data_IF_622340020090
#
_entry.id   IF_622340020090
#
_cell.length_a   1.000
_cell.length_b   1.000
_cell.length_c   1.000
_cell.angle_alpha   90.00
_cell.angle_beta   90.00
_cell.angle_gamma   90.00
#
_symmetry.space_group_name_H-M   'P 1'
#
loop_
_entity.id
_entity.type
_entity.pdbx_description
1 polymer ?
#
# COMPACT_ATOMS: atom_id res chain seq x y z
N UNK A 1 5.81 -48.55 -30.32
CA UNK A 1 5.73 -47.27 -29.88
C UNK A 1 6.98 -46.88 -29.44
N UNK A 2 7.68 -45.81 -30.32
CA UNK A 2 9.00 -45.05 -29.78
C UNK A 2 8.60 -44.08 -28.77
N UNK A 3 9.39 -44.62 -27.68
CA UNK A 3 9.35 -43.05 -26.54
C UNK A 3 10.09 -41.90 -26.49
N UNK A 4 11.10 -42.12 -27.86
CA UNK A 4 11.60 -40.78 -27.95
C UNK A 4 11.39 -40.37 -28.75
N UNK A 5 10.15 -40.10 -29.90
CA UNK A 5 9.43 -39.46 -30.46
C UNK A 5 8.77 -38.49 -29.60
N UNK A 6 8.18 -38.66 -28.19
CA UNK A 6 7.95 -37.68 -27.23
C UNK A 6 8.47 -37.24 -26.55
N UNK A 7 10.15 -36.86 -26.71
CA UNK A 7 10.97 -36.21 -25.76
C UNK A 7 10.63 -34.61 -26.23
N UNK A 8 10.21 -33.77 -25.00
CA UNK A 8 10.03 -32.96 -25.05
C UNK A 8 8.69 -32.52 -24.99
N UNK A 9 7.82 -33.75 -25.02
CA UNK A 9 6.19 -33.40 -24.79
C UNK A 9 5.78 -33.65 -23.65
N UNK A 10 6.55 -34.60 -22.61
CA UNK A 10 6.22 -34.63 -21.47
C UNK A 10 7.34 -34.36 -20.23
N UNK A 11 7.05 -33.63 -18.93
CA UNK A 11 7.83 -33.54 -18.53
C UNK A 11 8.05 -35.03 -17.03
N UNK A 12 9.45 -35.64 -17.00
CA UNK A 12 9.77 -36.46 -16.43
C UNK A 12 9.41 -36.38 -14.90
N UNK A 13 8.85 -37.71 -14.69
CA UNK A 13 8.47 -37.97 -13.09
C UNK A 13 9.27 -37.70 -12.21
N UNK A 14 11.01 -38.13 -12.24
CA UNK A 14 12.34 -38.42 -11.80
C UNK A 14 13.57 -37.42 -12.50
N UNK A 15 14.21 -37.12 -11.54
CA UNK A 15 15.70 -36.05 -12.02
C UNK A 15 15.50 -35.20 -12.74
N UNK A 16 16.66 -34.04 -12.71
CA UNK A 16 16.51 -32.86 -12.72
C UNK A 16 16.38 -32.85 -14.78
N UNK A 17 15.28 -31.84 -14.66
CA UNK A 17 15.20 -31.47 -16.66
C UNK A 17 14.84 -30.31 -17.21
N UNK A 18 15.48 -29.97 -17.85
CA UNK A 18 15.51 -28.44 -18.37
C UNK A 18 14.14 -27.98 -18.75
N UNK A 19 13.39 -27.61 -18.80
CA UNK A 19 12.08 -27.08 -19.94
C UNK A 19 11.97 -26.06 -20.53
N UNK A 20 12.50 -25.45 -21.15
CA UNK A 20 12.35 -24.22 -22.44
C UNK A 20 11.12 -23.72 -22.80
N UNK A 21 11.15 -22.47 -22.61
CA UNK A 21 9.90 -21.54 -23.04
C UNK A 21 8.67 -21.55 -22.23
N UNK A 22 7.33 -20.48 -22.52
CA UNK A 22 6.56 -20.31 -21.96
C UNK A 22 6.05 -21.72 -21.16
N UNK A 23 5.82 -21.94 -20.27
CA UNK A 23 4.57 -22.86 -19.44
C UNK A 23 3.84 -22.37 -18.84
N UNK A 24 2.38 -22.55 -19.14
CA UNK A 24 1.44 -22.32 -18.58
C UNK A 24 0.57 -23.40 -17.93
N UNK A 25 0.38 -23.16 -16.54
CA UNK A 25 -0.12 -24.13 -15.78
C UNK A 25 -1.76 -23.67 -15.20
N UNK A 26 -2.45 -24.53 -15.58
CA UNK A 26 -3.93 -24.02 -15.09
C UNK A 26 -4.30 -24.36 -14.22
N UNK A 27 -3.42 -25.17 -12.96
CA UNK A 27 -3.63 -25.51 -11.81
C UNK A 27 -2.34 -24.88 -10.66
N UNK A 28 -2.77 -24.69 -9.87
CA UNK A 28 -1.92 -24.36 -8.51
C UNK A 28 -0.37 -25.68 -8.81
N UNK A 29 0.92 -25.06 -8.92
CA UNK A 29 1.73 -25.50 -8.32
C UNK A 29 1.97 -25.65 -7.03
N UNK A 30 2.20 -27.07 -6.81
CA UNK A 30 2.10 -27.78 -5.46
C UNK A 30 3.49 -28.25 -5.07
N UNK A 31 4.90 -27.24 -4.16
CA UNK A 31 6.24 -27.79 -4.33
C UNK A 31 6.49 -26.43 -4.18
N UNK A 32 8.40 -26.35 -3.57
CA UNK A 32 9.25 -25.32 -3.80
C UNK A 32 9.66 -24.76 -5.13
N UNK A 33 9.12 -23.68 -5.23
CA UNK A 33 9.96 -22.88 -6.71
C UNK A 33 10.78 -21.78 -6.02
N UNK A 34 11.83 -22.85 -6.51
CA UNK A 34 13.49 -21.79 -6.16
C UNK A 34 13.92 -20.91 -7.49
N UNK A 35 14.16 -19.92 -6.93
CA UNK A 35 14.09 -18.97 -8.18
C UNK A 35 13.73 -17.57 -8.34
N UNK A 36 14.06 -16.71 -8.96
CA UNK A 36 13.12 -15.36 -8.88
C UNK A 36 11.76 -15.70 -9.77
N UNK A 37 10.52 -15.55 -8.96
CA UNK A 37 9.51 -15.29 -9.41
C UNK A 37 8.76 -13.78 -9.49
N UNK A 38 9.53 -13.57 -11.21
CA UNK A 38 9.51 -12.02 -11.58
C UNK A 38 8.39 -11.15 -11.83
N UNK A 39 7.49 -11.72 -12.06
CA UNK A 39 5.82 -11.72 -12.00
C UNK A 39 5.68 -11.83 -10.41
N UNK A 40 4.69 -10.95 -10.11
CA UNK A 40 3.56 -11.00 -9.37
C UNK A 40 2.78 -11.77 -9.18
N UNK A 41 3.09 -12.11 -7.21
CA UNK A 41 2.37 -12.94 -6.41
C UNK A 41 1.07 -11.80 -6.23
N UNK A 42 -0.08 -12.11 -6.94
CA UNK A 42 -1.53 -11.59 -6.44
C UNK A 42 -1.48 -12.39 -5.36
N UNK A 43 -1.26 -11.47 -4.10
CA UNK A 43 -1.55 -12.28 -2.78
C UNK A 43 -2.66 -11.54 -2.75
N UNK A 44 -3.62 -12.12 -2.83
CA UNK A 44 -5.26 -11.86 -2.15
C UNK A 44 -5.31 -12.28 -0.66
N UNK A 45 -4.15 -12.03 0.04
CA UNK A 45 -3.79 -13.03 1.38
C UNK A 45 -3.15 -13.96 1.74
N UNK A 46 -2.49 -13.89 2.68
CA UNK A 46 -1.47 -14.96 2.98
C UNK A 46 -0.28 -14.13 3.84
N UNK A 47 0.19 -15.35 4.62
CA UNK A 47 1.43 -15.00 5.84
C UNK A 47 2.67 -15.45 4.87
N UNK A 48 3.42 -14.17 4.92
CA UNK A 48 4.74 -14.17 5.26
C UNK A 48 5.51 -14.90 6.11
N UNK A 49 6.09 -15.73 6.06
CA UNK A 49 6.85 -16.52 7.44
C UNK A 49 8.04 -16.33 7.34
N UNK A 50 8.92 -15.63 6.28
CA UNK A 50 10.60 -15.06 6.22
C UNK A 50 10.56 -13.31 6.44
N UNK A 51 11.65 -13.33 6.88
CA UNK A 51 11.33 -11.94 7.09
C UNK A 51 11.72 -11.21 5.67
N UNK A 52 10.92 -10.51 5.88
CA UNK A 52 11.02 -8.89 4.55
C UNK A 52 12.11 -7.77 4.92
N UNK A 53 13.25 -8.46 4.20
CA UNK A 53 14.56 -7.32 3.95
C UNK A 53 14.10 -6.20 4.21
N UNK A 54 13.03 -5.12 3.06
CA UNK A 54 13.21 -4.12 2.35
C UNK A 54 11.47 -4.30 2.08
N UNK A 55 10.65 -2.86 2.52
CA UNK A 55 9.49 -2.33 1.68
C UNK A 55 10.01 -0.97 1.23
N UNK A 56 9.62 -1.39 -0.11
CA UNK A 56 9.91 0.30 -0.51
C UNK A 56 8.52 0.73 -0.91
N UNK A 57 8.33 1.20 -0.32
CA UNK A 57 6.84 2.97 -1.08
C UNK A 57 7.16 3.86 -1.61
N UNK A 58 6.13 4.02 -2.79
CA UNK A 58 6.70 5.21 -3.17
C UNK A 58 5.52 6.68 -2.57
N UNK A 59 6.05 7.54 -2.90
CA UNK A 59 5.44 8.73 -2.53
C UNK A 59 4.19 9.25 -3.26
N UNK A 60 3.16 9.67 -2.63
CA UNK A 60 2.10 9.78 -3.71
C UNK A 60 2.01 11.02 -3.75
N UNK A 61 1.47 12.01 -4.51
CA UNK A 61 1.59 13.20 -4.73
C UNK A 61 0.17 13.30 -4.97
N UNK A 62 -0.85 14.08 -4.50
CA UNK A 62 -2.18 14.41 -4.48
C UNK A 62 -1.99 15.35 -5.49
N UNK A 63 -1.54 16.57 -5.97
CA UNK A 63 -1.25 17.36 -6.86
C UNK A 63 -2.30 18.40 -6.22
N UNK A 64 -3.22 18.52 -7.31
CA UNK A 64 -4.64 19.19 -7.51
C UNK A 64 -5.56 18.68 -6.91
N UNK A 65 -5.45 17.38 -6.49
CA UNK A 65 -6.84 16.47 -5.86
C UNK A 65 -6.60 16.59 -4.16
N UNK A 66 -7.27 16.44 -3.75
CA UNK A 66 -7.73 16.05 -2.22
C UNK A 66 -8.25 14.48 -1.68
N UNK A 67 -8.51 13.65 -2.26
CA UNK A 67 -8.59 12.61 -1.99
C UNK A 67 -7.61 11.52 -1.94
N UNK A 68 -7.18 10.73 -0.54
CA UNK A 68 -6.00 9.71 -0.65
C UNK A 68 -6.96 8.63 -0.64
N UNK A 69 -6.32 8.17 -2.10
CA UNK A 69 -6.73 6.73 -2.14
C UNK A 69 -5.62 5.61 -1.91
N UNK A 70 -6.08 4.75 -0.79
CA UNK A 70 -5.60 3.72 0.24
C UNK A 70 -5.02 2.89 -0.89
N UNK A 71 -5.44 2.50 -2.32
CA UNK A 71 -5.28 1.54 -3.18
C UNK A 71 -3.74 1.79 -4.08
N UNK A 72 -3.68 2.93 -4.06
CA UNK A 72 -2.44 3.50 -4.19
C UNK A 72 -0.98 3.92 -3.33
N UNK A 73 -1.07 3.41 -1.97
CA UNK A 73 -0.21 3.19 -1.05
C UNK A 73 -0.38 4.04 0.20
N UNK A 74 0.47 4.24 1.01
CA UNK A 74 0.24 4.25 2.38
C UNK A 74 1.04 5.77 2.81
N UNK A 75 1.93 6.62 1.78
CA UNK A 75 2.68 7.74 2.08
C UNK A 75 2.01 8.76 1.21
N UNK A 76 1.24 9.44 1.21
CA UNK A 76 0.58 10.77 0.83
C UNK A 76 1.42 12.26 1.15
N UNK A 77 2.06 13.11 0.02
CA UNK A 77 2.11 14.19 0.03
C UNK A 77 1.10 15.56 -0.45
N UNK A 78 1.00 16.35 0.05
CA UNK A 78 0.25 17.83 -0.71
C UNK A 78 0.62 18.95 -0.06
N UNK A 79 1.26 19.95 -1.13
CA UNK A 79 1.55 21.30 -0.70
C UNK A 79 0.07 22.10 -0.89
N UNK A 80 -0.04 23.08 0.13
CA UNK A 80 -1.64 23.52 0.23
C UNK A 80 -1.45 25.14 0.27
N UNK A 81 -1.99 25.17 -1.16
CA UNK A 81 -2.33 26.77 -1.84
C UNK A 81 -3.14 27.11 -1.51
N UNK A 82 -4.66 26.62 -0.89
CA UNK A 82 -6.12 27.01 -0.97
C UNK A 82 -6.72 26.43 -0.10
N UNK A 83 -8.06 26.97 0.37
CA UNK A 83 -8.95 25.71 1.74
C UNK A 83 -8.54 24.15 1.09
N UNK A 84 -8.39 23.06 1.77
CA UNK A 84 -8.44 22.23 1.22
C UNK A 84 -9.59 21.11 1.86
N UNK A 85 -10.68 20.13 1.60
CA UNK A 85 -11.36 19.59 1.73
C UNK A 85 -10.55 17.79 1.46
N UNK A 86 -10.57 17.14 3.04
CA UNK A 86 -9.78 15.87 2.22
C UNK A 86 -11.07 14.86 2.37
N UNK A 87 -10.66 14.00 1.48
CA UNK A 87 -11.16 12.60 1.61
C UNK A 87 -10.76 11.36 1.52
N UNK A 88 -11.14 10.28 2.08
CA UNK A 88 -10.25 8.88 2.58
C UNK A 88 -11.01 7.63 1.30
N UNK A 89 -10.47 7.53 0.00
CA UNK A 89 -10.89 6.07 -0.74
C UNK A 89 -10.50 4.59 -0.13
N UNK A 90 -10.93 3.73 -0.87
CA UNK A 90 -10.73 2.64 -1.10
C UNK A 90 -10.00 1.47 0.26
N UNK A 91 -10.81 2.01 1.43
CA UNK A 91 -10.36 1.47 2.67
C UNK A 91 -10.93 0.00 2.33
N UNK A 92 -10.02 -0.56 3.22
CA UNK A 92 -10.13 -2.42 3.35
C UNK A 92 -11.37 -2.43 4.31
N UNK A 93 -12.20 -3.58 3.84
CA UNK A 93 -13.18 -3.84 5.01
C UNK A 93 -13.18 -3.93 6.53
N UNK A 94 -13.82 -3.76 7.76
CA UNK A 94 -13.38 -3.71 9.24
C UNK A 94 -12.63 -5.41 9.02
N UNK A 95 -12.05 -5.17 10.39
CA UNK A 95 -11.09 -5.97 10.91
C UNK A 95 -9.82 -5.84 10.09
N UNK A 96 -9.54 -5.51 9.15
CA UNK A 96 -8.17 -5.14 8.19
C UNK A 96 -7.75 -3.81 8.72
N UNK A 97 -6.54 -3.40 9.07
CA UNK A 97 -5.85 -2.08 9.53
C UNK A 97 -5.59 -1.55 7.94
N UNK A 98 -6.21 -0.32 8.05
CA UNK A 98 -6.13 1.08 7.23
C UNK A 98 -5.11 2.01 7.58
N UNK A 99 -4.27 2.61 7.30
CA UNK A 99 -3.34 3.33 7.31
C UNK A 99 -2.34 3.90 6.85
N UNK A 100 -2.22 5.39 6.63
CA UNK A 100 -1.55 6.20 5.65
C UNK A 100 -0.74 7.43 7.03
N UNK A 101 0.61 7.93 5.98
CA UNK A 101 1.06 9.28 6.45
C UNK A 101 0.61 10.24 5.60
N UNK A 102 0.21 11.30 6.05
CA UNK A 102 0.29 12.75 4.99
C UNK A 102 0.97 13.34 5.58
N UNK A 103 1.43 13.94 4.33
CA UNK A 103 2.60 15.00 4.85
C UNK A 103 1.99 16.52 4.03
N UNK A 104 1.40 17.31 5.28
CA UNK A 104 1.39 18.82 4.59
C UNK A 104 2.27 19.80 4.53
N UNK A 105 2.69 20.98 3.22
CA UNK A 105 3.27 21.58 3.57
C UNK A 105 2.47 22.80 3.07
N UNK A 106 2.79 24.14 3.77
CA UNK A 106 2.18 25.19 4.12
C UNK A 106 0.84 25.62 4.40
N UNK A 107 0.17 24.16 5.40
CA UNK A 107 -1.27 23.66 5.64
C UNK A 107 -1.68 24.80 6.49
N UNK A 108 -0.99 25.52 7.25
CA UNK A 108 -1.26 26.42 8.98
C UNK A 108 -2.18 27.83 8.01
N UNK A 109 -2.02 28.20 6.94
CA UNK A 109 -2.59 29.14 6.16
C UNK A 109 -3.89 29.38 5.47
N UNK A 110 -4.38 27.97 5.38
CA UNK A 110 -5.70 27.90 4.82
C UNK A 110 -6.43 26.92 5.64
N UNK A 111 -7.92 26.95 5.70
CA UNK A 111 -8.47 26.06 5.99
C UNK A 111 -8.36 24.81 5.43
N UNK A 112 -8.16 23.80 6.69
CA UNK A 112 -8.28 22.06 6.11
C UNK A 112 -9.36 21.86 6.63
N UNK A 113 -10.34 21.10 6.00
CA UNK A 113 -11.31 19.93 6.09
C UNK A 113 -10.99 18.63 6.05
N UNK A 114 -11.28 18.26 7.58
CA UNK A 114 -10.65 16.99 7.17
C UNK A 114 -12.06 15.53 7.14
N UNK A 115 -11.53 14.77 6.62
CA UNK A 115 -12.66 13.89 5.97
C UNK A 115 -13.45 13.68 7.67
N UNK A 116 -14.28 12.86 7.88
CA UNK A 116 -15.25 12.11 8.50
C UNK A 116 -14.57 11.30 9.37
N UNK A 117 -15.08 10.95 10.87
CA UNK A 117 -14.74 10.28 12.18
C UNK A 117 -13.63 10.32 12.86
N UNK A 118 -12.50 11.16 12.56
CA UNK A 118 -11.12 11.38 12.85
C UNK A 118 -11.32 11.85 14.05
N UNK A 119 -10.89 10.76 15.03
CA UNK A 119 -10.91 11.45 16.65
C UNK A 119 -9.56 11.60 16.99
N UNK A 120 -9.13 12.82 16.92
CA UNK A 120 -7.58 13.64 17.61
C UNK A 120 -7.49 13.21 18.86
N UNK A 121 -6.32 13.27 19.76
CA UNK A 121 -5.52 13.45 20.31
C UNK A 121 -6.61 14.67 21.92
N UNK A 122 -7.55 14.18 22.94
CA UNK A 122 -8.60 15.70 23.29
C UNK A 122 -9.77 16.06 22.31
N UNK A 123 -9.41 15.70 21.02
CA UNK A 123 -11.03 15.62 20.40
C UNK A 123 -10.25 17.20 19.94
N UNK A 124 -9.34 17.52 19.69
CA UNK A 124 -8.53 18.63 19.45
C UNK A 124 -7.93 18.39 17.93
N UNK A 125 -8.34 18.94 16.65
CA UNK A 125 -7.44 18.78 15.25
C UNK A 125 -6.46 20.08 15.55
N UNK A 126 -4.50 19.35 15.36
CA UNK A 126 -3.32 20.02 15.06
C UNK A 126 -3.53 21.30 14.79
N UNK A 127 -2.96 22.07 14.81
CA UNK A 127 -2.58 23.27 14.42
C UNK A 127 -1.37 22.95 13.75
N UNK A 128 -1.78 23.65 12.51
CA UNK A 128 -0.51 23.41 11.08
C UNK A 128 0.18 24.18 10.94
N UNK A 129 1.35 24.43 10.24
CA UNK A 129 2.24 25.11 10.08
C UNK A 129 1.96 25.92 8.75
N UNK A 130 1.85 27.49 9.25
CA UNK A 130 1.86 28.32 7.99
C UNK A 130 3.31 27.90 6.93
N UNK A 131 4.10 27.97 7.21
CA UNK A 131 4.86 28.05 6.12
C UNK A 131 6.43 26.71 7.28
N UNK A 132 6.08 25.78 6.14
CA UNK A 132 6.52 24.56 6.87
C UNK A 132 6.35 22.78 6.62
N UNK A 133 6.76 22.11 7.02
CA UNK A 133 6.35 20.26 6.68
C UNK A 133 5.41 19.98 7.71
N UNK A 134 4.17 19.65 8.02
CA UNK A 134 3.70 19.02 9.18
C UNK A 134 3.38 17.17 8.77
N UNK A 135 3.83 16.34 9.47
CA UNK A 135 3.59 15.13 9.36
C UNK A 135 2.60 14.38 9.81
N UNK A 136 1.69 13.91 9.65
CA UNK A 136 0.49 13.32 10.45
C UNK A 136 -0.15 11.99 9.83
N UNK A 137 0.07 10.80 10.75
CA UNK A 137 -0.55 9.44 10.61
C UNK A 137 -1.63 9.38 11.04
N UNK A 138 -2.14 8.48 10.48
CA UNK A 138 -3.78 8.20 10.39
C UNK A 138 -4.12 6.41 10.30
N UNK A 139 -4.71 5.94 11.23
CA UNK A 139 -5.22 4.56 11.08
C UNK A 139 -6.90 4.38 11.60
N UNK A 140 -6.95 3.23 10.87
CA UNK A 140 -8.78 2.80 11.19
C UNK A 140 -8.50 0.98 10.65
N UNK A 141 -9.40 0.54 11.93
CA UNK A 141 -9.66 -1.10 11.65
C UNK A 141 -10.92 -1.37 11.32
N UNK A 142 -11.92 -0.59 11.61
CA UNK A 142 -13.52 -0.39 11.08
C UNK A 142 -13.90 -0.07 9.68
N UNK A 143 -13.30 -0.18 8.64
CA UNK A 143 -13.56 -0.16 7.11
C UNK A 143 -13.63 1.65 6.77
N UNK A 144 -12.70 2.18 7.48
CA UNK A 144 -12.45 3.65 7.84
C UNK A 144 -13.79 4.75 7.99
N UNK A 145 -14.93 4.28 9.04
CA UNK A 145 -15.68 4.72 9.77
C UNK A 145 -15.13 5.38 10.91
N UNK A 146 -13.88 5.07 11.50
CA UNK A 146 -13.29 5.87 12.96
C UNK A 146 -11.77 6.02 12.23
N UNK A 147 -11.45 7.03 12.66
CA UNK A 147 -10.16 6.99 12.53
C UNK A 147 -9.26 7.54 13.57
N UNK A 148 -8.37 7.35 14.32
CA UNK A 148 -6.86 7.78 14.77
C UNK A 148 -6.40 8.63 14.20
N UNK A 149 -5.83 10.13 14.40
CA UNK A 149 -5.28 11.27 13.92
C UNK A 149 -3.84 11.22 14.92
N UNK A 150 -3.27 11.19 14.70
CA UNK A 150 -2.07 11.30 15.40
C UNK A 150 -1.28 12.52 14.61
N UNK A 151 -0.18 13.11 15.49
CA UNK A 151 0.78 14.36 14.76
C UNK A 151 2.25 13.45 15.15
N UNK A 152 2.76 13.28 13.89
CA UNK A 152 4.07 12.74 13.94
C UNK A 152 5.20 13.65 13.48
N UNK A 153 5.06 14.94 12.91
CA UNK A 153 6.09 15.68 12.90
C UNK A 153 5.41 17.46 13.14
N UNK A 154 5.72 18.15 13.34
CA UNK A 154 5.36 19.42 13.48
C UNK A 154 6.24 20.37 12.81
N UNK A 155 6.53 21.16 11.87
CA UNK A 155 7.21 22.23 11.31
C UNK A 155 8.44 22.01 11.33
N UNK A 156 8.72 20.68 10.28
CA UNK A 156 9.63 19.98 10.23
C UNK A 156 10.61 20.70 8.90
N UNK A 157 11.69 21.10 8.94
CA UNK A 157 12.97 22.04 9.19
C UNK A 157 14.05 20.83 7.80
#
# INVERSE_FOLDING_TARGET
YDPSSLDGQFVKLTGDQTVDGTKTFSSNIVGNVTGYASLNLPLTGGTMTGAITAIRETQISLGVGSAIDLSLGNLFTKSINSSTTFSVLNCLSSGTSNSFILELVNAGSFTITWFSGIKWAEGIAPILTASGVDVLGFYSYDGGVTWKGLVLGNDMK
#
